data_IF_389196416118
#
_entry.id   IF_389196416118
#
_cell.length_a   1.000
_cell.length_b   1.000
_cell.length_c   1.000
_cell.angle_alpha   90.00
_cell.angle_beta   90.00
_cell.angle_gamma   90.00
#
_symmetry.space_group_name_H-M   'P 1'
#
loop_
_entity.id
_entity.type
_entity.pdbx_description
1 polymer ?
#
# COMPACT_ATOMS: atom_id res chain seq x y z
N UNK A 1 18.13 10.24 8.23
CA UNK A 1 16.87 10.32 9.62
C UNK A 1 17.31 9.79 10.95
N UNK A 2 18.37 10.81 12.00
CA UNK A 2 19.22 10.77 12.34
C UNK A 2 18.91 10.29 13.95
N UNK A 3 17.51 9.29 13.86
CA UNK A 3 16.64 9.18 15.15
C UNK A 3 16.08 10.35 15.21
N UNK A 4 15.62 11.28 14.44
CA UNK A 4 14.98 12.09 15.20
C UNK A 4 13.05 11.83 15.07
N UNK A 5 12.79 11.16 14.18
CA UNK A 5 11.47 10.09 14.25
C UNK A 5 11.32 8.39 14.47
N UNK A 6 10.77 7.76 15.38
CA UNK A 6 10.37 6.49 15.53
C UNK A 6 9.81 6.09 14.09
N UNK A 7 8.88 6.70 13.63
CA UNK A 7 8.61 5.94 12.25
C UNK A 7 7.80 7.41 10.94
N UNK A 8 7.97 6.67 9.90
CA UNK A 8 7.32 7.91 8.72
C UNK A 8 6.12 6.97 8.21
N UNK A 9 5.42 7.38 7.79
CA UNK A 9 4.30 6.61 6.89
C UNK A 9 3.81 7.06 5.98
N UNK A 10 4.95 7.11 4.32
CA UNK A 10 4.84 7.91 3.39
C UNK A 10 2.97 7.51 2.57
N UNK A 11 2.56 8.49 1.91
CA UNK A 11 1.47 8.19 1.05
C UNK A 11 1.68 7.73 -0.58
N UNK A 12 1.63 5.87 -0.66
CA UNK A 12 2.01 5.49 -1.78
C UNK A 12 0.77 4.79 -2.65
N UNK A 13 0.27 5.90 -3.17
CA UNK A 13 -1.39 6.16 -3.66
C UNK A 13 -1.63 6.01 -5.09
N UNK A 14 -0.47 5.02 -5.68
CA UNK A 14 -0.20 5.08 -6.94
C UNK A 14 -0.31 3.54 -7.28
N UNK A 15 -1.37 3.02 -8.51
CA UNK A 15 -0.83 1.67 -8.99
C UNK A 15 0.20 1.17 -9.56
N UNK A 16 0.61 0.24 -9.58
CA UNK A 16 1.80 -0.48 -9.78
C UNK A 16 2.19 0.18 -11.93
N UNK A 17 0.85 -0.30 -12.40
CA UNK A 17 0.46 0.54 -13.69
C UNK A 17 0.95 2.26 -13.86
N UNK A 18 0.68 2.55 -12.70
CA UNK A 18 0.82 4.30 -13.15
C UNK A 18 2.59 4.83 -13.26
N UNK A 19 3.03 4.85 -14.76
CA UNK A 19 4.46 5.10 -14.45
C UNK A 19 5.35 6.12 -13.98
N UNK A 20 4.31 7.08 -14.13
CA UNK A 20 5.25 8.45 -13.34
C UNK A 20 5.27 8.53 -12.07
N UNK A 21 4.36 7.72 -10.94
CA UNK A 21 4.75 7.11 -9.81
C UNK A 21 4.34 5.70 -9.59
N UNK A 22 5.11 5.10 -9.89
CA UNK A 22 4.85 3.16 -9.74
C UNK A 22 5.25 2.96 -8.69
N UNK A 23 3.92 2.71 -7.90
CA UNK A 23 4.04 1.66 -6.56
C UNK A 23 5.63 1.32 -6.29
N UNK A 24 6.11 0.20 -7.14
CA UNK A 24 7.40 -0.39 -6.81
C UNK A 24 8.19 0.86 -6.71
N UNK A 25 8.83 1.50 -7.52
CA UNK A 25 10.12 2.50 -7.41
C UNK A 25 9.83 3.41 -6.32
N UNK A 26 8.71 4.03 -6.08
CA UNK A 26 8.41 4.92 -4.80
C UNK A 26 8.94 4.00 -3.65
N UNK A 27 8.15 2.84 -3.26
CA UNK A 27 8.06 2.21 -1.92
C UNK A 27 9.60 1.07 -1.37
N UNK A 28 10.72 1.32 -2.86
CA UNK A 28 11.81 1.01 -3.10
C UNK A 28 12.38 1.70 -2.56
N UNK A 29 12.32 3.48 -3.12
CA UNK A 29 12.96 4.31 -3.07
C UNK A 29 12.48 4.80 -1.25
N UNK A 30 12.03 4.52 -0.28
CA UNK A 30 11.62 4.48 0.92
C UNK A 30 12.15 3.73 1.89
N UNK A 31 12.46 2.76 1.07
CA UNK A 31 13.03 1.46 1.72
C UNK A 31 14.89 1.41 2.40
N UNK A 32 15.12 2.35 0.98
CA UNK A 32 16.16 3.02 1.13
C UNK A 32 16.91 3.86 1.95
N UNK A 33 15.42 4.85 1.81
CA UNK A 33 16.03 6.49 2.37
C UNK A 33 16.14 5.66 4.14
N UNK A 34 14.88 4.65 4.62
CA UNK A 34 14.90 4.63 5.78
C UNK A 34 16.43 3.47 6.04
N UNK A 35 16.76 2.71 5.13
CA UNK A 35 18.40 1.58 6.01
C UNK A 35 19.35 2.31 6.71
N UNK A 36 19.29 1.54 7.60
CA UNK A 36 20.65 1.93 8.55
C UNK A 36 20.10 3.48 10.02
N UNK A 37 18.68 3.53 9.49
CA UNK A 37 18.80 4.66 10.14
C UNK A 37 17.53 4.64 11.28
N UNK A 38 17.21 3.45 11.70
CA UNK A 38 16.51 3.20 13.02
C UNK A 38 15.05 3.53 13.16
N UNK A 39 14.61 4.29 11.87
CA UNK A 39 13.17 4.55 11.82
C UNK A 39 12.20 3.46 11.01
N UNK A 40 11.20 2.69 11.87
CA UNK A 40 10.43 2.50 11.09
C UNK A 40 9.78 3.28 9.73
N UNK A 41 9.43 1.99 8.68
CA UNK A 41 8.86 2.27 7.44
C UNK A 41 7.36 1.55 7.49
N UNK A 42 6.55 2.15 7.46
CA UNK A 42 5.11 1.90 7.08
C UNK A 42 4.34 2.33 5.78
N UNK A 43 3.70 1.98 4.55
CA UNK A 43 3.34 2.22 3.73
C UNK A 43 2.14 2.77 2.98
N UNK A 44 1.60 4.08 3.35
CA UNK A 44 0.70 4.70 3.53
C UNK A 44 -0.33 4.03 1.58
N UNK A 45 -1.25 2.98 2.00
CA UNK A 45 -2.19 2.42 0.76
C UNK A 45 -3.22 3.10 0.79
N UNK A 46 -3.85 3.21 -0.49
CA UNK A 46 -4.76 4.00 -1.25
C UNK A 46 -6.16 3.26 -0.96
N UNK A 47 -6.74 2.52 0.03
CA UNK A 47 -7.83 1.60 -0.04
C UNK A 47 -9.03 2.40 -0.73
N UNK A 48 -9.38 3.42 -0.05
CA UNK A 48 -9.88 4.88 -0.81
C UNK A 48 -10.77 4.31 -2.37
N UNK A 49 -9.23 3.84 -3.13
CA UNK A 49 -9.36 4.01 -4.32
C UNK A 49 -9.59 2.86 -5.23
N UNK A 50 -9.71 1.71 -3.88
CA UNK A 50 -10.11 0.05 -4.82
C UNK A 50 -11.48 0.75 -5.53
N UNK A 51 -12.00 -0.03 -5.91
CA UNK A 51 -13.23 0.05 -7.05
C UNK A 51 -13.58 1.03 -7.36
N UNK A 52 -12.78 2.54 -7.71
CA UNK A 52 -13.56 3.64 -8.25
C UNK A 52 -12.57 3.58 -9.61
N UNK A 53 -13.53 3.95 -10.78
CA UNK A 53 -13.16 3.77 -12.03
C UNK A 53 -12.00 5.00 -12.19
N UNK A 54 -10.69 4.64 -13.05
CA UNK A 54 -9.99 5.67 -13.54
C UNK A 54 -9.19 5.35 -14.92
N UNK A 55 -9.36 5.78 -15.83
CA UNK A 55 -8.72 5.74 -17.23
C UNK A 55 -7.08 5.31 -16.69
N UNK A 56 -6.56 6.75 -15.76
CA UNK A 56 -5.19 6.76 -15.61
C UNK A 56 -4.88 5.33 -14.63
N UNK A 57 -5.82 4.57 -14.09
CA UNK A 57 -5.25 3.81 -13.14
C UNK A 57 -6.51 2.64 -13.20
N UNK A 58 -6.52 2.02 -14.03
CA UNK A 58 -7.69 0.87 -14.15
C UNK A 58 -7.56 -0.34 -13.18
N UNK A 59 -6.51 -0.54 -12.61
CA UNK A 59 -6.04 -1.44 -12.09
C UNK A 59 -6.51 -1.56 -10.37
N UNK A 60 -7.32 -0.82 -10.04
CA UNK A 60 -7.93 -0.82 -8.69
C UNK A 60 -9.71 -0.86 -8.28
N UNK A 61 -9.79 -1.06 -9.69
CA UNK A 61 -11.18 -2.16 -10.74
C UNK A 61 -11.60 -3.20 -10.93
N UNK A 62 -10.00 -3.91 -11.40
CA UNK A 62 -9.60 -4.95 -12.02
C UNK A 62 -9.83 -6.26 -10.80
N UNK A 63 -11.11 -6.84 -10.94
CA UNK A 63 -11.74 -7.99 -9.80
C UNK A 63 -11.81 -7.50 -8.80
N UNK A 64 -12.48 -5.87 -8.94
CA UNK A 64 -12.62 -5.44 -7.27
C UNK A 64 -11.28 -5.25 -6.45
N UNK A 65 -10.36 -4.68 -7.24
CA UNK A 65 -8.93 -4.50 -6.94
C UNK A 65 -8.42 -5.36 -5.99
N UNK A 66 -8.57 -7.04 -6.01
CA UNK A 66 -7.89 -7.17 -5.06
C UNK A 66 -6.38 -7.58 -5.73
N UNK A 67 -6.37 -7.66 -6.94
CA UNK A 67 -5.03 -7.57 -7.89
C UNK A 67 -4.33 -7.11 -7.24
N UNK A 68 -4.64 -5.53 -7.20
CA UNK A 68 -3.49 -4.56 -7.33
C UNK A 68 -3.03 -4.22 -5.63
N UNK A 69 -3.71 -4.63 -4.37
CA UNK A 69 -3.91 -4.61 -3.62
C UNK A 69 -2.55 -6.04 -2.77
N UNK A 70 -3.08 -7.13 -3.54
CA UNK A 70 -2.34 -8.39 -3.33
C UNK A 70 -0.72 -7.89 -3.58
N UNK A 71 -0.54 -7.29 -5.23
CA UNK A 71 0.84 -7.12 -5.50
C UNK A 71 1.70 -6.11 -4.50
N UNK A 72 0.96 -4.90 -4.14
CA UNK A 72 1.45 -3.48 -3.27
C UNK A 72 1.71 -4.30 -1.80
N UNK A 73 1.05 -5.22 -1.39
CA UNK A 73 1.48 -5.77 -0.38
C UNK A 73 2.31 -7.16 -0.33
N UNK A 74 2.55 -7.93 -1.22
CA UNK A 74 3.75 -8.53 -1.75
C UNK A 74 4.88 -7.98 -1.84
N UNK A 75 5.33 -6.78 -2.51
CA UNK A 75 5.97 -6.38 -2.59
C UNK A 75 6.43 -5.54 -1.30
N UNK A 76 5.45 -5.31 -0.35
CA UNK A 76 6.07 -4.72 0.58
C UNK A 76 6.76 -5.84 1.86
N UNK A 77 5.78 -7.19 1.70
CA UNK A 77 6.30 -7.84 2.29
C UNK A 77 7.72 -8.29 1.97
N UNK A 78 7.93 -7.99 0.80
CA UNK A 78 9.60 -8.29 0.14
C UNK A 78 10.52 -7.73 0.92
N UNK A 79 10.50 -6.45 1.00
CA UNK A 79 11.08 -5.12 1.71
C UNK A 79 11.71 -5.78 2.95
N UNK A 80 12.67 -5.60 3.72
CA UNK A 80 12.84 -6.37 5.36
C UNK A 80 12.88 -4.42 6.15
N UNK A 81 12.79 -2.80 5.13
CA UNK A 81 12.65 -2.12 5.59
C UNK A 81 11.70 -1.78 6.06
N UNK A 82 10.38 -2.54 5.32
CA UNK A 82 9.16 -2.42 5.47
C UNK A 82 8.49 -2.97 6.86
N UNK A 83 8.16 -2.12 7.64
CA UNK A 83 7.59 -2.69 9.45
C UNK A 83 5.65 -3.03 9.00
N UNK A 84 5.32 -2.21 8.00
CA UNK A 84 3.83 -2.38 7.80
C UNK A 84 3.17 -1.68 6.88
N UNK A 85 1.75 -1.46 6.69
CA UNK A 85 0.85 -0.53 6.06
C UNK A 85 0.17 0.19 6.71
N UNK A 86 -0.19 1.32 6.41
CA UNK A 86 -1.46 2.42 6.96
C UNK A 86 -2.60 2.35 5.43
N UNK A 87 -3.90 1.89 5.91
CA UNK A 87 -5.08 2.13 4.99
C UNK A 87 -5.69 3.12 5.15
N UNK A 88 -5.89 4.43 3.87
CA UNK A 88 -6.72 5.09 3.89
C UNK A 88 -7.78 5.41 3.00
N UNK A 89 -8.72 5.43 3.94
CA UNK A 89 -8.61 5.57 5.38
C UNK A 89 -10.07 4.91 6.00
N UNK A 90 -10.35 4.83 7.40
CA UNK A 90 -11.45 3.66 8.23
C UNK A 90 -12.20 3.26 7.60
N UNK A 91 -13.11 4.50 6.78
CA UNK A 91 -14.05 4.03 6.87
C UNK A 91 -14.33 3.18 5.70
N UNK A 92 -13.78 3.11 4.60
CA UNK A 92 -13.42 2.04 3.48
C UNK A 92 -13.34 0.67 4.01
N UNK A 93 -12.95 0.33 5.34
CA UNK A 93 -12.99 -1.06 5.41
C UNK A 93 -14.47 -1.22 5.82
N UNK A 94 -15.16 -0.45 5.53
CA UNK A 94 -16.96 -1.33 5.73
C UNK A 94 -17.25 -0.51 3.88
N UNK A 95 -17.10 -0.11 3.42
CA UNK A 95 -17.51 0.11 2.40
C UNK A 95 -17.71 -1.01 1.25
N UNK A 96 -18.63 -0.73 0.94
CA UNK A 96 -19.30 -1.99 0.16
C UNK A 96 -18.46 -1.86 -1.17
N UNK A 97 -18.11 -1.16 -1.62
CA UNK A 97 -16.71 -0.75 -3.11
C UNK A 97 -15.21 -1.61 -2.65
N UNK A 98 -15.10 -1.83 -1.31
CA UNK A 98 -13.84 -2.53 -1.12
C UNK A 98 -13.86 -3.81 -0.30
N UNK A 99 -14.93 -4.32 -0.12
CA UNK A 99 -15.11 -5.35 0.26
C UNK A 99 -14.58 -6.67 0.04
N UNK A 100 -14.57 -6.89 -1.14
CA UNK A 100 -13.34 -8.03 -1.61
C UNK A 100 -12.05 -7.86 -1.05
N UNK A 101 -11.72 -6.65 -1.67
CA UNK A 101 -10.35 -6.31 -0.28
C UNK A 101 -10.11 -6.46 1.05
N UNK A 102 -11.14 -6.30 1.50
CA UNK A 102 -11.68 -6.49 2.89
C UNK A 102 -11.00 -7.81 3.81
N UNK A 103 -12.25 -8.51 2.63
CA UNK A 103 -12.40 -9.82 3.15
C UNK A 103 -10.61 -10.64 2.67
N UNK A 104 -10.21 -10.42 1.37
CA UNK A 104 -8.82 -10.70 0.67
C UNK A 104 -8.34 -10.43 2.11
N UNK A 105 -8.10 -9.19 2.54
CA UNK A 105 -7.48 -8.81 3.92
C UNK A 105 -7.07 -9.99 5.37
N UNK A 106 -9.04 -9.67 5.57
CA UNK A 106 -8.99 -10.86 6.56
C UNK A 106 -8.46 -12.30 6.24
N UNK A 107 -8.34 -12.86 5.20
CA UNK A 107 -7.83 -14.08 5.03
C UNK A 107 -6.03 -14.37 4.67
N UNK A 108 -5.58 -12.87 4.17
CA UNK A 108 -3.81 -12.87 4.44
C UNK A 108 -3.62 -12.89 5.46
N UNK A 109 -4.25 -12.64 6.69
CA UNK A 109 -3.71 -11.98 8.29
C UNK A 109 -4.56 -12.96 9.16
N UNK A 110 -5.38 -13.82 8.81
CA UNK A 110 -5.87 -14.66 9.25
C UNK A 110 -4.56 -15.81 9.93
N UNK A 111 -4.54 -15.90 11.09
CA UNK A 111 -3.49 -16.79 12.00
C UNK A 111 -3.59 -18.37 11.34
#
# INVERSE_FOLDING_TARGET
>A
MDGIIDYIAPQVYWPFAREVARYDVITQWWADTVSGTGTALYIGMALYKVGTASEAEPDWTVEGGVPEMTRQLDLNDSLAEVSGCMFFRHMFLRASQTQQVVDYLKLRWAD
#
